data_IF_814775496482
#
_entry.id   IF_814775496482
#
_cell.length_a   1.000
_cell.length_b   1.000
_cell.length_c   1.000
_cell.angle_alpha   90.00
_cell.angle_beta   90.00
_cell.angle_gamma   90.00
#
_symmetry.space_group_name_H-M   'P 1'
#
loop_
_entity.id
_entity.type
_entity.pdbx_description
1 polymer ?
#
# COMPACT_ATOMS: atom_id res chain seq x y z
N UNK A 1 13.98 21.30 -6.99
CA UNK A 1 12.98 21.58 -6.01
C UNK A 1 13.71 21.35 -4.53
N UNK A 2 13.76 22.22 -3.70
CA UNK A 2 14.53 22.22 -2.64
C UNK A 2 14.16 20.94 -1.44
N UNK A 3 14.98 20.09 -1.09
CA UNK A 3 14.61 19.25 -0.28
C UNK A 3 14.17 19.73 0.83
N UNK A 4 12.43 19.33 1.09
CA UNK A 4 12.29 19.51 2.29
C UNK A 4 13.00 19.65 3.71
N UNK A 5 13.26 20.22 4.81
CA UNK A 5 14.20 20.08 5.70
C UNK A 5 13.57 18.86 6.67
N UNK A 6 14.11 17.58 7.23
CA UNK A 6 13.99 16.65 7.89
C UNK A 6 14.32 17.03 9.22
N UNK A 7 13.70 16.37 10.78
CA UNK A 7 14.19 16.30 11.77
C UNK A 7 14.33 14.63 12.20
N UNK A 8 15.17 14.20 13.21
CA UNK A 8 15.21 13.05 13.08
C UNK A 8 15.34 12.94 14.62
N UNK A 9 14.41 12.34 15.47
CA UNK A 9 14.33 12.05 16.84
C UNK A 9 15.54 10.54 16.96
N UNK A 10 16.04 10.39 17.84
CA UNK A 10 16.83 9.19 18.16
C UNK A 10 16.70 8.69 19.74
N UNK A 11 15.90 7.61 20.23
CA UNK A 11 16.11 7.61 21.39
C UNK A 11 16.65 6.22 21.61
N UNK A 12 17.07 5.33 20.55
CA UNK A 12 18.05 4.36 20.69
C UNK A 12 19.36 4.16 19.85
N UNK A 13 20.36 4.98 19.83
CA UNK A 13 21.42 5.49 19.52
C UNK A 13 22.85 5.56 19.95
N UNK A 14 23.96 6.13 19.32
CA UNK A 14 25.00 6.24 19.92
C UNK A 14 25.66 7.31 19.16
N UNK A 15 25.70 8.48 19.57
CA UNK A 15 24.32 9.17 21.18
C UNK A 15 23.25 9.24 20.55
N UNK A 16 22.74 9.08 21.55
CA UNK A 16 20.70 9.72 21.18
C UNK A 16 20.99 10.90 21.09
N UNK A 17 19.29 11.50 20.33
CA UNK A 17 19.42 13.30 20.47
C UNK A 17 18.25 13.17 19.40
N UNK A 18 18.77 14.47 19.01
CA UNK A 18 17.96 15.47 18.20
C UNK A 18 19.00 15.67 16.65
N UNK A 19 18.56 15.55 15.57
CA UNK A 19 19.62 15.76 14.23
C UNK A 19 18.75 16.26 13.39
N UNK A 20 19.24 17.28 12.50
CA UNK A 20 18.95 18.16 11.59
C UNK A 20 19.20 17.51 10.35
N UNK A 21 20.03 16.34 10.23
CA UNK A 21 20.57 15.42 8.96
C UNK A 21 20.44 14.45 9.54
N UNK A 22 20.24 13.76 7.72
CA UNK A 22 20.18 11.69 7.67
C UNK A 22 21.44 11.50 8.02
N UNK A 23 22.60 11.95 7.50
CA UNK A 23 23.97 11.30 7.70
C UNK A 23 24.48 11.36 8.94
N UNK A 24 24.25 12.43 9.84
CA UNK A 24 24.21 12.16 11.34
C UNK A 24 23.62 11.37 12.29
N UNK A 25 21.96 11.45 11.80
CA UNK A 25 20.98 10.47 12.20
C UNK A 25 21.72 9.21 11.90
N UNK A 26 22.08 8.60 10.70
CA UNK A 26 22.61 7.35 10.11
C UNK A 26 23.53 6.54 10.98
N UNK A 27 24.52 8.00 11.20
CA UNK A 27 25.84 7.68 12.12
C UNK A 27 25.22 7.06 13.00
N UNK A 28 24.21 7.67 14.29
CA UNK A 28 24.06 7.27 15.44
C UNK A 28 23.36 6.22 15.51
N UNK A 29 22.82 6.08 14.29
CA UNK A 29 21.64 4.53 14.35
C UNK A 29 22.42 3.13 13.70
N UNK A 30 24.04 3.81 13.42
CA UNK A 30 24.71 2.16 11.73
C UNK A 30 24.90 1.44 13.17
N UNK A 31 24.98 -0.10 12.85
CA UNK A 31 25.22 -0.59 13.98
C UNK A 31 24.72 -0.94 15.02
N UNK A 32 23.64 -0.09 15.63
CA UNK A 32 22.94 -0.50 16.62
C UNK A 32 21.56 -1.39 16.40
N UNK A 33 21.74 -2.74 17.06
CA UNK A 33 20.36 -3.68 17.11
C UNK A 33 19.46 -3.31 17.54
N UNK A 34 18.26 -2.97 16.91
CA UNK A 34 17.13 -2.65 17.29
C UNK A 34 17.02 -1.04 17.40
N UNK A 35 18.15 -0.06 17.17
CA UNK A 35 18.20 1.01 16.75
C UNK A 35 16.37 1.82 16.61
N UNK A 36 16.13 3.13 17.72
CA UNK A 36 15.23 3.74 17.60
C UNK A 36 15.02 4.78 17.10
N UNK A 37 14.14 5.50 16.06
CA UNK A 37 14.36 6.99 15.53
C UNK A 37 13.69 6.85 14.27
N UNK A 38 12.81 7.90 14.43
CA UNK A 38 11.66 8.67 13.48
C UNK A 38 11.86 10.15 12.92
N UNK A 39 11.55 10.24 11.64
CA UNK A 39 11.68 11.86 11.13
C UNK A 39 10.73 12.44 11.34
N UNK A 40 10.78 13.80 11.44
CA UNK A 40 9.43 15.12 11.65
C UNK A 40 9.64 16.09 10.57
N UNK A 41 8.78 16.65 10.06
CA UNK A 41 8.49 17.71 9.24
C UNK A 41 8.88 18.98 10.04
N UNK A 42 9.22 19.34 11.26
CA UNK A 42 9.13 20.20 12.08
C UNK A 42 10.18 19.46 13.40
N UNK A 43 10.85 20.49 13.51
CA UNK A 43 11.55 20.89 14.88
C UNK A 43 10.81 20.64 16.27
N UNK A 44 10.02 21.37 16.38
CA UNK A 44 8.86 21.23 17.60
C UNK A 44 8.41 19.94 17.66
N UNK A 45 7.98 19.28 16.39
CA UNK A 45 7.57 18.00 16.59
C UNK A 45 8.46 16.53 17.60
N UNK A 46 9.93 17.23 16.45
CA UNK A 46 11.08 15.77 17.20
C UNK A 46 10.92 16.47 18.53
N UNK A 47 11.40 17.50 18.83
CA UNK A 47 11.70 17.69 20.49
C UNK A 47 10.91 17.09 21.50
N UNK A 48 9.34 17.20 20.85
CA UNK A 48 7.74 17.04 22.05
C UNK A 48 7.82 15.38 21.55
N UNK A 49 8.18 14.77 20.74
CA UNK A 49 8.68 12.96 20.20
C UNK A 49 9.67 12.71 21.61
N UNK A 50 10.76 13.43 21.27
CA UNK A 50 11.79 12.86 22.08
C UNK A 50 11.68 12.89 23.25
N UNK A 51 10.96 13.70 23.95
CA UNK A 51 10.16 13.93 25.54
C UNK A 51 9.40 12.95 26.01
N UNK A 52 8.84 12.16 24.94
CA UNK A 52 8.13 10.84 25.22
C UNK A 52 8.67 9.51 24.99
N UNK A 53 7.74 8.71 25.06
CA UNK A 53 8.37 7.24 24.40
C UNK A 53 8.24 6.89 22.88
N UNK A 54 9.28 6.38 22.66
CA UNK A 54 9.25 5.65 20.91
C UNK A 54 8.22 5.16 20.46
N UNK A 55 7.78 4.52 20.99
CA UNK A 55 6.15 3.57 21.23
C UNK A 55 5.03 4.48 20.79
N UNK A 56 5.10 5.64 21.82
CA UNK A 56 4.04 6.84 21.42
C UNK A 56 4.58 7.49 20.13
N UNK A 57 5.58 8.00 19.59
CA UNK A 57 5.65 8.40 18.57
C UNK A 57 5.50 7.62 17.39
N UNK A 58 5.97 6.44 17.32
CA UNK A 58 5.37 5.23 16.68
C UNK A 58 3.93 4.95 16.06
N UNK A 59 3.26 4.72 17.10
CA UNK A 59 2.17 4.48 16.95
C UNK A 59 0.94 5.95 16.80
N UNK A 60 1.32 7.11 16.43
CA UNK A 60 1.23 8.16 16.39
C UNK A 60 0.63 8.24 14.60
N UNK A 61 2.21 7.46 14.11
CA UNK A 61 2.09 7.22 12.88
C UNK A 61 1.42 6.39 12.35
N UNK A 62 0.55 5.09 12.63
CA UNK A 62 -0.26 4.27 12.54
C UNK A 62 -1.89 4.65 12.23
N UNK A 63 -2.21 6.10 12.82
CA UNK A 63 -3.92 6.55 12.23
C UNK A 63 -3.28 6.72 10.78
N UNK A 64 -3.23 5.43 9.83
CA UNK A 64 -3.63 6.13 8.82
C UNK A 64 -4.86 6.91 8.76
N UNK A 65 -5.58 7.79 8.37
CA UNK A 65 -6.46 8.70 8.42
C UNK A 65 -7.34 7.57 7.19
N UNK A 66 -7.83 6.70 8.01
CA UNK A 66 -9.16 6.08 7.51
C UNK A 66 -9.63 6.62 7.26
N UNK A 67 -10.18 7.42 6.24
CA UNK A 67 -11.53 8.06 5.91
C UNK A 67 -12.61 7.51 5.72
N UNK A 68 -12.49 6.72 7.26
CA UNK A 68 -14.10 5.33 7.98
C UNK A 68 -15.13 6.48 7.09
N UNK A 69 -15.50 5.58 5.95
CA UNK A 69 -16.85 6.32 5.35
C UNK A 69 -18.05 5.91 6.51
N UNK A 70 -18.78 7.27 6.72
CA UNK A 70 -19.85 7.51 7.24
C UNK A 70 -20.43 6.28 7.21
N UNK A 71 -21.65 5.98 8.14
CA UNK A 71 -22.80 4.68 8.01
C UNK A 71 -23.79 5.32 6.79
N UNK A 72 -23.84 6.74 7.14
CA UNK A 72 -24.68 7.51 5.89
C UNK A 72 -23.86 7.15 4.10
N UNK A 73 -22.89 7.51 4.32
CA UNK A 73 -21.81 7.38 3.18
C UNK A 73 -21.46 5.77 2.78
N UNK A 74 -21.30 5.06 3.41
CA UNK A 74 -22.05 3.30 2.90
C UNK A 74 -23.01 3.05 2.56
N UNK A 75 -24.57 3.55 3.40
CA UNK A 75 -25.76 3.52 2.82
C UNK A 75 -25.66 3.94 1.36
N UNK A 76 -25.46 4.84 1.00
CA UNK A 76 -25.21 5.39 -0.62
C UNK A 76 -24.67 4.81 -1.35
N UNK A 77 -23.36 3.93 -1.31
CA UNK A 77 -22.69 3.29 -1.87
C UNK A 77 -23.45 1.89 -2.43
N UNK A 78 -23.50 1.13 -1.16
CA UNK A 78 -25.14 -0.18 -1.24
C UNK A 78 -23.57 -1.09 -1.66
N UNK A 79 -24.47 -1.63 -1.26
CA UNK A 79 -23.82 -3.42 -1.72
C UNK A 79 -23.31 -3.68 -3.37
N UNK A 80 -21.88 -4.26 -3.13
CA UNK A 80 -21.49 -4.74 -4.67
C UNK A 80 -22.69 -5.64 -5.12
N UNK A 81 -23.01 -5.39 -6.63
CA UNK A 81 -23.63 -6.59 -7.23
C UNK A 81 -22.57 -7.62 -7.84
N UNK A 82 -23.77 -8.75 -6.70
CA UNK A 82 -22.60 -10.04 -7.19
C UNK A 82 -23.25 -10.77 -8.23
N UNK A 83 -24.00 -9.88 -9.00
CA UNK A 83 -23.89 -10.82 -10.61
C UNK A 83 -23.08 -10.33 -11.38
N UNK A 84 -22.06 -10.11 -11.27
CA UNK A 84 -20.26 -9.73 -11.92
C UNK A 84 -19.33 -10.82 -11.59
N UNK A 85 -18.24 -10.82 -12.72
CA UNK A 85 -17.34 -11.28 -12.47
C UNK A 85 -15.89 -10.13 -11.86
N UNK A 86 -15.28 -10.84 -11.24
CA UNK A 86 -14.02 -9.74 -10.68
C UNK A 86 -12.87 -10.34 -11.58
N UNK A 87 -12.14 -9.13 -11.87
CA UNK A 87 -10.39 -9.97 -12.26
C UNK A 87 -9.30 -9.05 -11.63
N UNK A 88 -8.06 -9.79 -11.49
CA UNK A 88 -7.00 -9.03 -10.88
C UNK A 88 -5.61 -9.84 -11.45
N UNK A 89 -5.07 -9.23 -11.33
CA UNK A 89 -3.43 -9.54 -11.86
C UNK A 89 -1.93 -9.29 -10.88
N UNK A 90 -1.12 -10.35 -10.45
CA UNK A 90 -0.48 -10.14 -9.48
C UNK A 90 1.01 -10.37 -10.33
N UNK A 91 2.00 -9.82 -10.00
CA UNK A 91 3.57 -9.34 -10.27
C UNK A 91 4.19 -9.55 -9.59
N UNK A 92 5.26 -10.54 -9.56
CA UNK A 92 6.45 -10.93 -8.65
C UNK A 92 7.58 -9.98 -8.64
N UNK A 93 7.67 -8.71 -8.33
CA UNK A 93 8.21 -7.44 -9.32
C UNK A 93 7.40 -7.10 -10.30
N UNK A 94 7.88 -5.53 -10.59
CA UNK A 94 7.17 -4.61 -11.00
C UNK A 94 8.49 -3.52 -11.83
N UNK A 95 8.50 -4.38 -13.27
CA UNK A 95 8.79 -5.53 -14.03
C UNK A 95 8.87 -6.75 -13.19
N UNK A 96 8.18 -8.26 -13.35
CA UNK A 96 8.24 -9.48 -12.96
C UNK A 96 7.79 -10.22 -13.73
N UNK A 97 7.75 -11.48 -12.71
CA UNK A 97 7.00 -12.65 -13.33
C UNK A 97 5.00 -12.30 -12.88
N UNK A 98 4.20 -12.06 -13.96
CA UNK A 98 3.04 -11.68 -13.90
C UNK A 98 1.77 -13.04 -14.38
N UNK A 99 0.81 -12.98 -13.71
CA UNK A 99 -0.29 -13.65 -13.98
C UNK A 99 -0.97 -12.72 -13.79
N UNK A 100 -2.36 -13.52 -14.24
CA UNK A 100 -3.96 -12.84 -13.86
C UNK A 100 -5.07 -13.61 -14.27
N UNK A 101 -6.32 -13.40 -13.53
CA UNK A 101 -7.26 -14.29 -13.30
C UNK A 101 -8.92 -13.50 -13.38
N UNK A 102 -9.97 -14.35 -13.63
CA UNK A 102 -11.25 -13.62 -13.52
C UNK A 102 -11.62 -14.77 -12.78
N UNK A 103 -12.92 -14.34 -12.11
CA UNK A 103 -13.72 -15.39 -11.05
C UNK A 103 -14.90 -14.63 -11.00
N UNK A 104 -16.16 -15.49 -11.08
CA UNK A 104 -17.10 -15.69 -10.54
C UNK A 104 -17.32 -14.48 -9.04
N UNK A 105 -17.95 -13.24 -8.96
CA UNK A 105 -17.31 -12.51 -8.26
C UNK A 105 -18.75 -13.11 -6.59
N UNK A 106 -19.57 -13.54 -7.11
CA UNK A 106 -20.36 -14.78 -5.44
C UNK A 106 -20.00 -15.84 -5.17
N UNK A 107 -19.42 -16.99 -6.29
CA UNK A 107 -19.15 -17.92 -5.59
C UNK A 107 -17.73 -18.59 -6.27
N UNK A 108 -16.97 -17.60 -6.04
CA UNK A 108 -15.48 -17.27 -6.23
C UNK A 108 -14.65 -18.60 -7.18
N UNK A 109 -15.55 -19.28 -7.85
CA UNK A 109 -15.52 -19.72 -9.18
C UNK A 109 -14.09 -19.66 -10.46
N UNK A 110 -13.33 -19.96 -10.54
CA UNK A 110 -12.66 -19.53 -11.42
C UNK A 110 -12.70 -19.75 -12.50
N UNK A 111 -12.97 -18.52 -13.39
CA UNK A 111 -12.99 -18.62 -14.99
C UNK A 111 -12.17 -18.64 -16.21
N UNK A 112 -11.09 -18.12 -15.55
CA UNK A 112 -10.29 -18.02 -16.40
C UNK A 112 -8.45 -17.70 -15.88
N UNK A 113 -7.72 -18.37 -16.32
CA UNK A 113 -6.76 -18.25 -15.47
C UNK A 113 -4.92 -17.78 -16.69
N UNK A 114 -4.31 -17.16 -16.22
CA UNK A 114 -3.38 -16.61 -17.79
C UNK A 114 -1.50 -16.13 -17.24
N UNK A 115 -0.86 -16.79 -17.68
CA UNK A 115 0.78 -16.22 -16.79
C UNK A 115 1.11 -18.06 -16.67
N UNK A 116 2.07 -18.30 -15.77
CA UNK A 116 2.73 -16.79 -15.26
C UNK A 116 3.76 -16.30 -16.85
N UNK A 117 3.35 -14.94 -17.29
CA UNK A 117 4.17 -14.51 -18.34
C UNK A 117 5.87 -14.15 -17.56
N UNK A 118 6.72 -14.15 -18.32
CA UNK A 118 7.79 -13.63 -17.77
C UNK A 118 8.76 -12.26 -17.15
N UNK A 119 8.06 -11.27 -17.91
CA UNK A 119 8.40 -10.22 -17.89
C UNK A 119 6.64 -9.57 -18.21
N UNK A 120 6.91 -8.83 -16.85
CA UNK A 120 5.01 -8.48 -16.87
C UNK A 120 5.21 -6.56 -15.96
N UNK A 121 4.30 -5.94 -15.74
CA UNK A 121 3.77 -5.06 -14.78
C UNK A 121 2.45 -5.38 -13.97
N UNK A 122 2.39 -4.72 -12.85
CA UNK A 122 1.02 -4.45 -12.54
C UNK A 122 -0.17 -4.18 -13.39
N UNK A 123 0.03 -3.06 -13.66
CA UNK A 123 -0.89 -2.70 -14.22
C UNK A 123 -1.42 -2.83 -16.03
N UNK A 124 -0.31 -3.68 -16.73
CA UNK A 124 -0.15 -4.49 -17.51
C UNK A 124 -1.08 -5.90 -17.55
N UNK A 125 -0.87 -6.66 -16.10
CA UNK A 125 -1.78 -7.28 -15.72
C UNK A 125 -3.35 -7.26 -15.60
N UNK A 126 -3.68 -6.43 -14.85
CA UNK A 126 -4.59 -5.50 -14.58
C UNK A 126 -5.64 -5.49 -16.40
N UNK A 127 -5.05 -4.34 -17.05
CA UNK A 127 -5.56 -4.19 -18.36
C UNK A 127 -5.49 -5.26 -19.02
N UNK A 128 -5.26 -6.84 -19.23
CA UNK A 128 -5.36 -7.84 -19.83
C UNK A 128 -6.22 -8.48 -19.20
N UNK A 129 -6.28 -8.56 -17.54
CA UNK A 129 -7.67 -9.16 -17.32
C UNK A 129 -8.93 -8.68 -17.35
N UNK A 130 -8.66 -6.80 -17.41
CA UNK A 130 -10.33 -6.28 -17.96
C UNK A 130 -10.71 -6.66 -19.47
N UNK A 131 -9.61 -6.61 -20.45
CA UNK A 131 -9.61 -7.19 -21.90
C UNK A 131 -10.28 -8.63 -22.30
N UNK A 132 -9.75 -9.68 -21.36
CA UNK A 132 -9.95 -10.81 -20.90
C UNK A 132 -11.12 -11.16 -20.44
N UNK A 133 -11.54 -10.44 -20.12
CA UNK A 133 -12.80 -10.55 -18.88
C UNK A 133 -13.97 -10.11 -20.11
N UNK A 134 -13.64 -8.82 -20.46
CA UNK A 134 -14.94 -8.28 -21.72
C UNK A 134 -15.18 -9.32 -22.63
N UNK A 135 -14.02 -9.79 -23.33
CA UNK A 135 -13.90 -11.19 -24.41
C UNK A 135 -14.36 -12.21 -23.91
N UNK A 136 -14.29 -13.09 -22.43
CA UNK A 136 -15.42 -13.97 -21.94
C UNK A 136 -16.53 -13.82 -21.84
N UNK A 137 -17.18 -12.33 -21.11
CA UNK A 137 -18.46 -12.12 -21.25
C UNK A 137 -18.90 -12.15 -22.61
N UNK A 138 -18.64 -11.70 -23.61
CA UNK A 138 -18.71 -11.38 -24.92
C UNK A 138 -18.88 -13.00 -25.64
N UNK A 139 -18.08 -13.63 -24.99
CA UNK A 139 -17.86 -15.12 -25.69
C UNK A 139 -19.03 -15.92 -25.50
N UNK A 140 -19.71 -16.12 -23.82
CA UNK A 140 -20.77 -16.52 -23.31
C UNK A 140 -22.45 -16.10 -23.53
N UNK A 141 -21.93 -14.76 -24.08
CA UNK A 141 -23.63 -13.91 -24.60
C UNK A 141 -23.78 -13.38 -22.84
N UNK A 142 -23.19 -13.00 -22.12
CA UNK A 142 -23.24 -12.29 -20.88
C UNK A 142 -23.41 -10.88 -20.53
N UNK A 143 -24.16 -10.92 -19.71
CA UNK A 143 -24.27 -9.37 -19.48
C UNK A 143 -23.88 -9.25 -17.54
N UNK A 144 -23.22 -9.92 -17.58
CA UNK A 144 -22.74 -9.49 -15.85
C UNK A 144 -22.00 -8.28 -16.16
N UNK A 145 -21.79 -7.70 -14.83
CA UNK A 145 -20.76 -6.84 -14.60
C UNK A 145 -19.51 -7.17 -14.76
N UNK A 146 -18.47 -6.34 -15.00
CA UNK A 146 -16.66 -6.76 -15.06
C UNK A 146 -16.24 -5.93 -13.75
N UNK A 147 -15.50 -6.33 -12.63
CA UNK A 147 -14.91 -5.60 -11.80
C UNK A 147 -13.61 -5.88 -11.84
#
# INVERSE_FOLDING_TARGET
MAKKQKYYAVWQGNPPGLYNSWPKCQAAIKGISGAQYKSFDTLAQAEKALAGAYKDAISVSGKKKTNAISAEQKARIGAPNLYSISVDAASSGNPGRMEYQGVDTQTKKLLFHQGPFAQGTNNIGEFLALVHGLAYLKKEGSDRLLY
#
